data_IF_257633044839
#
_entry.id   IF_257633044839
#
_cell.length_a   1.000
_cell.length_b   1.000
_cell.length_c   1.000
_cell.angle_alpha   90.00
_cell.angle_beta   90.00
_cell.angle_gamma   90.00
#
_symmetry.space_group_name_H-M   'P 1'
#
loop_
_entity.id
_entity.type
_entity.pdbx_description
1 polymer ?
#
# COMPACT_ATOMS: atom_id res chain seq x y z
N UNK A 1 16.18 -13.39 -5.87
CA UNK A 1 15.38 -13.10 -5.36
C UNK A 1 14.22 -12.12 -5.52
N UNK A 2 13.01 -12.93 -6.07
CA UNK A 2 11.74 -12.40 -5.86
C UNK A 2 11.51 -10.86 -5.61
N UNK A 3 11.60 -10.35 -6.85
CA UNK A 3 10.50 -8.84 -6.69
C UNK A 3 10.72 -8.01 -5.48
N UNK A 4 11.93 -7.73 -4.55
CA UNK A 4 12.13 -6.52 -3.73
C UNK A 4 11.82 -6.71 -2.79
N UNK A 5 10.62 -6.93 -2.17
CA UNK A 5 9.74 -6.78 -0.97
C UNK A 5 10.32 -6.70 0.13
N UNK A 6 11.18 -7.44 0.57
CA UNK A 6 12.22 -6.82 1.58
C UNK A 6 12.77 -5.73 1.36
N UNK A 7 13.26 -4.97 0.25
CA UNK A 7 13.42 -4.37 -0.13
C UNK A 7 12.50 -2.62 0.05
N UNK A 8 11.32 -2.83 -0.36
CA UNK A 8 9.90 -2.37 -0.15
C UNK A 8 9.57 -2.40 1.32
N UNK A 9 10.09 -3.57 1.96
CA UNK A 9 9.57 -3.44 3.75
C UNK A 9 10.54 -2.22 4.38
N UNK A 10 11.80 -2.26 3.77
CA UNK A 10 12.84 -1.52 4.39
C UNK A 10 12.80 -0.16 4.17
N UNK A 11 12.62 0.20 2.84
CA UNK A 11 12.00 1.36 2.03
C UNK A 11 10.72 1.99 3.24
N UNK A 12 9.69 1.49 3.76
CA UNK A 12 9.12 1.40 4.52
C UNK A 12 9.20 1.60 5.80
N UNK A 13 10.23 0.65 6.96
CA UNK A 13 10.57 1.37 7.89
C UNK A 13 12.06 3.00 7.74
N UNK A 14 12.22 3.02 6.55
CA UNK A 14 13.01 4.40 6.19
C UNK A 14 11.77 5.04 6.27
N UNK A 15 10.82 5.41 5.47
CA UNK A 15 10.03 6.50 5.30
C UNK A 15 9.18 6.91 6.71
N UNK A 16 9.40 5.36 7.79
CA UNK A 16 8.46 6.32 9.23
C UNK A 16 9.34 6.75 10.15
N UNK A 17 10.88 6.62 9.57
CA UNK A 17 12.15 7.58 10.14
C UNK A 17 12.55 8.76 10.58
N UNK A 18 11.99 9.63 11.37
CA UNK A 18 12.71 10.79 11.82
C UNK A 18 14.12 11.14 10.92
N UNK A 19 14.88 10.48 11.23
CA UNK A 19 16.11 10.31 10.74
C UNK A 19 16.59 10.81 9.43
N UNK A 20 15.46 9.94 8.64
CA UNK A 20 15.23 10.06 6.87
C UNK A 20 14.47 11.29 6.53
N UNK A 21 13.61 12.17 7.69
CA UNK A 21 12.45 12.64 7.16
C UNK A 21 13.94 14.19 7.26
N UNK A 22 14.26 14.18 7.99
CA UNK A 22 15.14 15.31 8.14
C UNK A 22 16.43 15.63 7.33
N UNK A 23 16.93 14.15 6.65
CA UNK A 23 17.83 13.95 5.48
C UNK A 23 16.95 14.33 4.10
N UNK A 24 15.76 13.89 3.99
CA UNK A 24 15.28 14.35 3.25
C UNK A 24 14.79 15.69 2.71
N UNK A 25 14.93 16.48 3.73
CA UNK A 25 14.04 18.14 3.78
C UNK A 25 15.19 18.68 3.45
N UNK A 26 16.82 18.03 4.00
CA UNK A 26 17.99 18.88 3.36
C UNK A 26 17.94 18.44 2.07
N UNK A 27 17.83 17.04 1.48
CA UNK A 27 18.50 16.67 0.17
C UNK A 27 16.90 17.49 -0.68
N UNK A 28 16.00 17.52 -0.38
CA UNK A 28 14.80 18.76 -0.88
C UNK A 28 15.17 20.04 -1.06
N UNK A 29 15.82 20.75 0.04
CA UNK A 29 16.52 21.98 -0.68
C UNK A 29 17.13 22.43 -1.69
N UNK A 30 15.80 23.54 -2.42
CA UNK A 30 15.65 23.90 -3.71
C UNK A 30 15.50 23.22 -4.86
N UNK A 31 14.75 21.84 -4.24
CA UNK A 31 14.31 20.85 -5.50
C UNK A 31 12.55 21.33 -5.79
N UNK A 32 12.68 21.65 -7.40
CA UNK A 32 10.96 21.48 -7.43
C UNK A 32 10.33 20.30 -7.42
N UNK A 33 8.54 20.53 -7.47
CA UNK A 33 7.59 19.14 -7.37
C UNK A 33 8.51 18.31 -8.71
N UNK A 34 8.61 19.06 -9.52
CA UNK A 34 8.78 18.19 -11.34
C UNK A 34 9.69 17.39 -11.32
N UNK A 35 11.73 17.69 -10.10
CA UNK A 35 11.93 16.98 -10.17
C UNK A 35 11.71 15.46 -8.95
N UNK A 36 11.34 15.68 -8.57
CA UNK A 36 10.86 14.73 -7.24
C UNK A 36 9.72 13.58 -8.12
N UNK A 37 8.46 14.32 -8.91
CA UNK A 37 7.89 13.61 -9.54
C UNK A 37 8.87 12.43 -10.71
N UNK A 38 9.46 13.07 -11.47
CA UNK A 38 10.41 12.49 -12.63
C UNK A 38 11.79 11.20 -12.01
N UNK A 39 11.65 11.78 -10.39
CA UNK A 39 12.84 10.91 -9.74
C UNK A 39 11.96 9.15 -9.37
N UNK A 40 10.89 9.76 -8.90
CA UNK A 40 9.79 9.14 -8.58
C UNK A 40 9.49 7.80 -10.00
N UNK A 41 8.70 8.63 -11.14
CA UNK A 41 8.36 7.62 -12.33
C UNK A 41 9.42 7.09 -12.72
N UNK A 42 10.52 7.67 -12.75
CA UNK A 42 11.92 7.10 -13.10
C UNK A 42 12.26 5.72 -12.32
N UNK A 43 12.00 6.03 -11.39
CA UNK A 43 12.27 4.29 -10.18
C UNK A 43 11.11 3.38 -10.21
N UNK A 44 9.95 3.71 -10.40
CA UNK A 44 8.96 2.91 -11.09
C UNK A 44 9.01 2.22 -12.47
N UNK A 45 9.48 3.19 -13.48
CA UNK A 45 9.57 2.36 -14.90
C UNK A 45 10.97 1.26 -14.47
N UNK A 46 11.92 1.72 -13.87
CA UNK A 46 13.18 0.46 -13.32
C UNK A 46 12.58 -1.00 -13.05
N UNK A 47 11.17 -0.80 -11.60
CA UNK A 47 11.00 -1.76 -10.92
C UNK A 47 10.05 -2.42 -11.93
N UNK A 48 9.16 -2.33 -12.84
CA UNK A 48 8.36 -2.72 -13.87
C UNK A 48 9.21 -3.56 -14.87
N UNK A 49 10.03 -2.82 -15.52
CA UNK A 49 11.38 -3.09 -16.83
C UNK A 49 12.25 -4.38 -16.33
N UNK A 50 12.24 -4.31 -14.80
CA UNK A 50 12.72 -5.56 -14.48
C UNK A 50 12.04 -6.65 -13.95
N UNK A 51 10.99 -6.51 -13.73
CA UNK A 51 9.84 -7.49 -13.83
C UNK A 51 9.72 -8.04 -15.13
N UNK A 52 9.26 -7.44 -16.46
CA UNK A 52 9.32 -8.16 -17.23
C UNK A 52 10.11 -8.88 -18.03
N UNK A 53 11.80 -8.15 -17.52
CA UNK A 53 12.58 -8.86 -17.67
C UNK A 53 13.28 -10.16 -17.17
N UNK A 54 12.80 -10.63 -16.33
CA UNK A 54 13.72 -11.42 -15.38
C UNK A 54 12.80 -12.61 -14.76
N UNK A 55 13.36 -13.96 -14.96
CA UNK A 55 12.35 -15.20 -14.10
C UNK A 55 12.58 -15.50 -12.75
N UNK A 56 11.32 -15.29 -12.17
CA UNK A 56 11.30 -15.22 -10.54
C UNK A 56 11.49 -16.41 -9.88
N UNK A 57 11.65 -16.87 -8.82
CA UNK A 57 11.65 -17.65 -7.95
C UNK A 57 10.25 -18.16 -7.21
N UNK A 58 9.01 -17.28 -7.57
CA UNK A 58 7.61 -17.88 -6.98
C UNK A 58 7.04 -17.80 -8.38
N UNK A 59 7.55 -17.55 -9.63
CA UNK A 59 6.92 -18.06 -11.09
C UNK A 59 6.21 -19.54 -11.09
N UNK A 60 5.08 -19.16 -11.05
CA UNK A 60 4.03 -19.97 -11.13
C UNK A 60 3.28 -19.87 -12.98
N UNK A 61 1.96 -21.04 -12.93
CA UNK A 61 1.34 -21.39 -14.22
C UNK A 61 0.62 -19.87 -14.33
N UNK A 62 0.32 -18.95 -13.58
CA UNK A 62 -0.80 -17.81 -13.43
C UNK A 62 0.57 -16.64 -13.36
N UNK A 63 1.97 -16.76 -13.34
CA UNK A 63 2.55 -15.54 -13.95
C UNK A 63 2.75 -14.76 -12.67
N UNK A 64 2.41 -13.24 -13.00
CA UNK A 64 2.45 -12.09 -12.09
C UNK A 64 0.85 -11.85 -11.67
N UNK A 65 -0.01 -12.47 -12.27
CA UNK A 65 -1.54 -12.53 -11.80
C UNK A 65 -1.47 -13.27 -10.66
N UNK A 66 -0.33 -13.67 -10.13
CA UNK A 66 -0.66 -14.34 -8.49
C UNK A 66 0.07 -13.28 -7.39
N UNK A 67 0.77 -12.88 -7.73
CA UNK A 67 1.76 -12.16 -6.84
C UNK A 67 0.48 -10.47 -6.99
N UNK A 68 0.34 -9.79 -8.16
CA UNK A 68 -0.56 -8.79 -7.71
C UNK A 68 -2.26 -9.29 -6.65
N UNK A 69 -2.36 -10.26 -7.31
CA UNK A 69 -3.47 -10.83 -6.27
C UNK A 69 -3.50 -10.77 -5.13
N UNK A 70 -1.94 -11.50 -4.55
CA UNK A 70 -1.48 -11.36 -3.65
C UNK A 70 -1.06 -10.03 -2.58
N UNK A 71 -0.53 -9.18 -3.27
CA UNK A 71 -0.20 -7.83 -2.71
C UNK A 71 -1.57 -6.97 -2.72
N UNK A 72 -2.66 -7.40 -3.59
CA UNK A 72 -4.03 -7.13 -3.39
C UNK A 72 -4.85 -7.52 -1.92
N UNK A 73 -4.61 -8.60 -1.92
CA UNK A 73 -5.14 -9.40 -0.74
C UNK A 73 -4.63 -8.56 0.51
N UNK A 74 -3.13 -8.52 0.44
CA UNK A 74 -2.59 -8.33 1.48
C UNK A 74 -2.94 -6.97 1.93
N UNK A 75 -2.84 -6.09 1.05
CA UNK A 75 -3.66 -4.28 1.32
C UNK A 75 -4.86 -4.31 1.78
N UNK A 76 -5.87 -5.27 1.23
CA UNK A 76 -7.06 -5.61 1.60
C UNK A 76 -7.33 -6.27 2.80
N UNK A 77 -6.49 -7.04 3.39
CA UNK A 77 -6.74 -7.87 4.93
C UNK A 77 -6.25 -6.67 6.25
N UNK A 78 -4.78 -5.81 5.68
CA UNK A 78 -3.90 -5.04 6.66
C UNK A 78 -4.91 -3.91 6.64
N UNK A 79 -5.68 -2.95 5.51
CA UNK A 79 -6.29 -1.57 5.63
C UNK A 79 -8.07 -1.98 5.87
N UNK A 80 -8.60 -2.54 5.04
CA UNK A 80 -9.78 -2.96 4.41
C UNK A 80 -10.65 -3.36 5.56
N UNK A 81 -10.01 -4.39 5.94
CA UNK A 81 -10.61 -5.20 7.32
C UNK A 81 -11.02 -4.48 8.26
N UNK A 82 -9.35 -3.54 8.63
CA UNK A 82 -9.07 -3.26 9.87
C UNK A 82 -10.12 -2.05 10.42
N UNK A 83 -10.21 -0.95 8.65
CA UNK A 83 -11.15 0.10 8.86
C UNK A 83 -13.00 -0.27 9.08
N UNK A 84 -13.20 -1.97 8.81
CA UNK A 84 -14.12 -1.97 8.66
C UNK A 84 -14.99 -2.98 10.18
N UNK A 85 -13.65 -3.61 10.67
CA UNK A 85 -14.17 -3.24 12.27
C UNK A 85 -13.66 -2.88 13.09
N UNK A 86 -13.58 -1.31 12.98
CA UNK A 86 -13.59 -0.30 13.30
C UNK A 86 -14.93 0.36 13.36
N UNK A 87 -14.92 0.82 11.82
CA UNK A 87 -16.66 0.96 11.62
C UNK A 87 -17.95 0.32 12.20
N UNK A 88 -17.55 -1.53 12.37
CA UNK A 88 -18.79 -1.88 13.32
C UNK A 88 -18.47 -1.53 14.71
N UNK A 89 -17.17 -1.73 15.30
CA UNK A 89 -17.76 -1.02 16.69
C UNK A 89 -18.05 0.14 16.90
N UNK A 90 -17.79 1.32 15.57
CA UNK A 90 -18.83 2.62 15.95
C UNK A 90 -19.82 2.07 15.99
N UNK A 91 -20.28 1.67 14.90
CA UNK A 91 -22.11 1.18 14.42
C UNK A 91 -22.85 0.36 15.92
N UNK A 92 -22.18 -0.68 15.91
CA UNK A 92 -22.63 -0.87 17.36
C UNK A 92 -22.68 -0.43 18.64
N UNK A 93 -21.64 0.51 18.82
CA UNK A 93 -21.79 1.57 19.81
C UNK A 93 -22.72 2.71 19.31
N UNK A 94 -22.92 3.26 18.76
CA UNK A 94 -24.07 4.32 18.35
C UNK A 94 -25.38 3.59 18.09
N UNK A 95 -25.49 2.86 17.42
CA UNK A 95 -26.62 2.49 17.12
C UNK A 95 -27.36 1.01 16.78
N UNK A 96 -27.19 -0.17 17.44
CA UNK A 96 -26.78 -1.28 18.06
C UNK A 96 -26.23 -2.33 16.89
N UNK A 97 -25.51 -3.72 16.89
CA UNK A 97 -25.51 -3.78 15.84
C UNK A 97 -26.08 -4.41 14.57
N UNK A 98 -25.75 -3.82 13.46
CA UNK A 98 -26.70 -3.95 12.42
C UNK A 98 -27.61 -2.76 11.98
N UNK A 99 -27.43 -1.94 13.18
CA UNK A 99 -28.27 -0.58 13.48
C UNK A 99 -28.20 0.31 12.17
N UNK A 100 -26.87 0.65 11.35
CA UNK A 100 -26.90 1.19 9.96
C UNK A 100 -27.77 0.31 8.58
N UNK A 101 -28.08 -0.99 9.11
CA UNK A 101 -29.24 -1.85 8.21
C UNK A 101 -31.15 -1.72 9.05
N UNK A 102 -31.03 -1.18 9.62
CA UNK A 102 -32.11 -1.02 10.51
C UNK A 102 -33.19 0.07 9.48
N UNK A 103 -34.49 -1.03 9.05
CA UNK A 103 -35.71 -0.34 8.25
C UNK A 103 -35.76 0.93 8.96
N UNK A 104 -36.60 2.15 7.45
CA UNK A 104 -37.28 3.35 8.43
C UNK A 104 -38.47 2.84 9.34
N UNK A 105 -38.38 4.11 10.11
CA UNK A 105 -39.73 4.29 10.68
C UNK A 105 -40.88 4.15 10.27
N UNK A 106 -41.77 3.58 10.32
CA UNK A 106 -43.15 2.93 10.13
C UNK A 106 -43.82 4.49 10.16
N UNK A 107 -44.57 4.69 9.07
CA UNK A 107 -45.56 5.90 8.75
C UNK A 107 -46.77 5.75 9.64
#
# INVERSE_FOLDING_TARGET
MGFHIQRYIAMMGRGINPKTWKKLWVDSKNKQIIHVYNDVAEFMNNQIAQVVRVYWWWANPFGMGLIFYLGYKTWYMVYINHKQRKVAQVVASAYGQGGQWLNPVPK
#
